data_IF_454695823130
#
_entry.id   IF_454695823130
#
_cell.length_a   1.000
_cell.length_b   1.000
_cell.length_c   1.000
_cell.angle_alpha   90.00
_cell.angle_beta   90.00
_cell.angle_gamma   90.00
#
_symmetry.space_group_name_H-M   'P 1'
#
loop_
_entity.id
_entity.type
_entity.pdbx_description
1 polymer ?
#
# COMPACT_ATOMS: atom_id res chain seq x y z
N UNK A 1 -21.82 1.27 -19.64
CA UNK A 1 -20.18 0.93 -19.10
C UNK A 1 -20.65 0.42 -17.69
N UNK A 2 -20.35 -0.61 -17.84
CA UNK A 2 -20.47 -1.46 -16.12
C UNK A 2 -19.33 -0.77 -15.05
N UNK A 3 -19.81 -1.38 -13.89
CA UNK A 3 -19.03 -0.46 -12.61
C UNK A 3 -17.86 -0.69 -12.70
N UNK A 4 -16.66 -1.64 -12.82
CA UNK A 4 -15.69 -1.94 -13.10
C UNK A 4 -15.17 -1.63 -14.31
N UNK A 5 -15.81 -0.69 -15.34
CA UNK A 5 -14.89 -0.11 -16.17
C UNK A 5 -15.08 0.88 -15.85
N UNK A 6 -16.16 1.59 -15.35
CA UNK A 6 -16.41 2.92 -14.81
C UNK A 6 -14.84 3.13 -13.51
N UNK A 7 -14.95 2.54 -12.47
CA UNK A 7 -13.46 2.18 -11.82
C UNK A 7 -12.13 2.59 -12.50
N UNK A 8 -11.92 1.14 -13.46
CA UNK A 8 -10.86 1.34 -14.04
C UNK A 8 -10.56 2.40 -15.28
N UNK A 9 -11.49 3.41 -16.00
CA UNK A 9 -11.44 4.68 -15.99
C UNK A 9 -10.61 5.54 -15.33
N UNK A 10 -11.21 5.70 -14.44
CA UNK A 10 -10.89 6.52 -12.99
C UNK A 10 -9.26 6.24 -12.75
N UNK A 11 -8.82 5.42 -13.31
CA UNK A 11 -7.19 5.30 -12.51
C UNK A 11 -6.40 6.32 -13.48
N UNK A 12 -5.32 6.82 -12.22
CA UNK A 12 -4.66 7.46 -12.92
C UNK A 12 -2.93 6.67 -13.29
N UNK A 13 -2.30 7.29 -13.92
CA UNK A 13 -1.06 6.70 -14.62
C UNK A 13 -0.07 7.58 -13.69
N UNK A 14 0.67 6.71 -13.00
CA UNK A 14 1.82 8.32 -12.22
C UNK A 14 3.05 6.65 -11.71
N UNK A 15 4.12 7.35 -11.77
CA UNK A 15 5.24 6.80 -11.48
C UNK A 15 6.00 7.05 -10.12
N UNK A 16 6.81 5.75 -9.34
CA UNK A 16 7.17 6.00 -8.08
C UNK A 16 8.29 7.02 -7.82
N UNK A 17 8.42 8.14 -7.00
CA UNK A 17 9.22 9.02 -6.83
C UNK A 17 10.27 8.70 -5.81
N UNK A 18 11.65 8.70 -6.24
CA UNK A 18 12.65 8.49 -4.58
C UNK A 18 12.65 9.58 -3.84
N UNK A 19 12.75 8.69 -2.63
CA UNK A 19 12.41 10.47 -1.61
C UNK A 19 14.10 10.46 -1.61
N UNK A 20 14.09 11.18 -0.82
CA UNK A 20 15.85 11.99 -0.08
C UNK A 20 15.47 11.84 1.37
N UNK A 21 16.30 10.65 2.06
CA UNK A 21 16.53 10.58 3.42
C UNK A 21 16.53 11.92 4.37
N UNK A 22 17.55 12.82 3.94
CA UNK A 22 17.70 13.87 4.60
C UNK A 22 17.05 15.12 4.67
N UNK A 23 15.76 14.96 4.13
CA UNK A 23 14.57 15.81 4.26
C UNK A 23 13.33 15.40 5.42
N UNK A 24 14.12 14.62 5.57
CA UNK A 24 12.62 13.55 6.44
C UNK A 24 12.47 14.82 7.84
N UNK A 25 11.04 14.90 8.13
CA UNK A 25 11.32 15.83 9.67
C UNK A 25 11.26 14.64 10.85
N UNK A 26 11.09 15.03 12.19
CA UNK A 26 11.15 14.27 13.29
C UNK A 26 9.95 13.11 12.89
N UNK A 27 10.59 12.45 13.13
CA UNK A 27 10.04 10.45 13.26
C UNK A 27 9.99 9.93 12.03
N UNK A 28 11.48 9.99 11.91
CA UNK A 28 11.86 9.04 10.74
C UNK A 28 11.93 7.35 11.22
N UNK A 29 11.82 7.32 12.44
CA UNK A 29 11.36 5.94 12.68
C UNK A 29 10.18 5.30 12.98
N UNK A 30 9.21 6.13 12.93
CA UNK A 30 7.54 6.56 12.58
C UNK A 30 7.36 6.08 11.33
N UNK A 31 8.01 7.17 10.26
CA UNK A 31 7.90 6.97 9.03
C UNK A 31 8.37 5.45 8.35
N UNK A 32 9.54 5.06 8.75
CA UNK A 32 9.83 3.41 8.55
C UNK A 32 8.90 2.38 8.97
N UNK A 33 8.20 2.58 10.27
CA UNK A 33 7.26 1.72 10.88
C UNK A 33 6.18 1.90 9.90
N UNK A 34 5.75 2.54 9.65
CA UNK A 34 4.74 2.84 8.88
C UNK A 34 4.52 2.33 7.43
N UNK A 35 5.49 2.69 6.17
CA UNK A 35 6.06 2.10 5.09
C UNK A 35 6.35 0.70 5.00
N UNK A 36 7.05 0.02 6.55
CA UNK A 36 7.36 -1.15 6.13
C UNK A 36 5.77 -2.14 6.26
N UNK A 37 4.91 -1.54 7.53
CA UNK A 37 3.57 -1.89 7.91
C UNK A 37 2.87 -2.09 6.71
N UNK A 38 2.72 -0.97 5.84
CA UNK A 38 2.07 -0.77 4.33
C UNK A 38 2.55 -1.82 3.68
N UNK A 39 3.79 -1.87 3.19
CA UNK A 39 4.00 -2.77 2.52
C UNK A 39 4.29 -4.28 2.75
N UNK A 40 3.95 -4.80 4.17
CA UNK A 40 3.58 -6.40 4.73
C UNK A 40 2.18 -6.19 4.37
N UNK A 41 1.64 -5.57 4.92
CA UNK A 41 -0.39 -5.78 4.78
C UNK A 41 -0.53 -5.73 3.28
N UNK A 42 0.11 -5.10 2.73
CA UNK A 42 -0.47 -4.61 0.84
C UNK A 42 0.22 -6.19 0.49
N UNK A 43 1.55 -6.89 0.78
CA UNK A 43 1.24 -8.15 0.23
C UNK A 43 1.01 -9.52 0.01
N UNK A 44 0.04 -10.25 1.44
CA UNK A 44 -0.85 -11.11 1.52
C UNK A 44 -2.91 -10.52 0.59
N UNK A 45 -3.03 -8.81 0.70
CA UNK A 45 -3.86 -8.75 -0.28
C UNK A 45 -3.21 -8.71 -1.72
N UNK A 46 -2.21 -8.79 -2.07
CA UNK A 46 -2.35 -9.02 -3.72
C UNK A 46 -2.02 -10.38 -4.06
N UNK A 47 -1.60 -10.85 -3.08
CA UNK A 47 -1.80 -12.55 -3.23
C UNK A 47 -2.84 -13.14 -3.44
N UNK A 48 -3.91 -12.82 -2.50
CA UNK A 48 -5.51 -13.04 -2.52
C UNK A 48 -6.33 -12.22 -4.27
N UNK A 49 -5.65 -11.32 -4.52
CA UNK A 49 -6.33 -10.37 -6.08
C UNK A 49 -5.74 -11.55 -6.86
N UNK A 50 -4.31 -11.94 -6.94
CA UNK A 50 -3.60 -13.08 -7.93
C UNK A 50 -4.55 -14.50 -7.87
N UNK A 51 -4.81 -14.69 -6.40
CA UNK A 51 -5.60 -15.86 -6.53
C UNK A 51 -7.00 -15.69 -6.93
N UNK A 52 -7.72 -14.60 -7.47
CA UNK A 52 -9.19 -14.51 -7.21
C UNK A 52 -9.11 -14.52 -9.05
N UNK A 53 -7.70 -14.23 -9.75
CA UNK A 53 -7.49 -14.27 -11.29
C UNK A 53 -7.41 -15.49 -11.89
N UNK A 54 -7.17 -16.45 -11.31
CA UNK A 54 -7.30 -17.62 -11.52
C UNK A 54 -8.50 -18.55 -11.69
N UNK A 55 -9.48 -17.81 -11.47
CA UNK A 55 -10.92 -18.10 -11.15
C UNK A 55 -11.44 -17.66 -12.15
N UNK A 56 -12.11 -18.21 -13.02
CA UNK A 56 -13.51 -17.50 -13.76
C UNK A 56 -14.55 -16.43 -13.57
N UNK A 57 -14.11 -15.21 -13.96
CA UNK A 57 -14.80 -14.36 -13.44
C UNK A 57 -14.62 -13.33 -15.16
N UNK A 58 -16.18 -12.06 -15.23
CA UNK A 58 -16.15 -11.21 -16.12
C UNK A 58 -14.79 -10.27 -16.38
N UNK A 59 -14.80 -10.75 -17.96
CA UNK A 59 -13.58 -9.69 -18.31
C UNK A 59 -13.47 -8.18 -17.97
N UNK A 60 -14.54 -7.30 -18.04
CA UNK A 60 -14.12 -6.10 -16.85
C UNK A 60 -13.59 -6.55 -15.60
N UNK A 61 -14.17 -7.28 -14.97
CA UNK A 61 -13.93 -8.10 -13.82
C UNK A 61 -11.82 -7.95 -13.27
N UNK A 62 -11.59 -8.55 -14.57
CA UNK A 62 -10.38 -9.28 -14.82
C UNK A 62 -9.08 -8.26 -14.65
N UNK A 63 -9.69 -7.25 -15.86
CA UNK A 63 -9.58 -6.42 -16.33
C UNK A 63 -8.94 -5.32 -15.02
N UNK A 64 -9.91 -4.62 -14.15
CA UNK A 64 -9.39 -4.55 -13.31
C UNK A 64 -8.59 -4.83 -12.18
N UNK A 65 -8.62 -6.16 -12.15
CA UNK A 65 -7.98 -7.12 -10.77
C UNK A 65 -6.63 -6.74 -11.28
N UNK A 66 -6.62 -6.90 -12.19
CA UNK A 66 -5.44 -7.07 -12.67
C UNK A 66 -4.40 -5.52 -13.03
N UNK A 67 -5.18 -4.37 -12.73
CA UNK A 67 -5.27 -3.19 -12.59
C UNK A 67 -4.26 -2.87 -11.56
N UNK A 68 -4.99 -3.43 -10.58
CA UNK A 68 -5.05 -3.20 -8.90
C UNK A 68 -3.56 -4.33 -8.89
N UNK A 69 -3.43 -5.53 -9.37
CA UNK A 69 -1.63 -6.00 -8.98
C UNK A 69 -0.85 -4.67 -9.46
N UNK A 70 -1.40 -4.51 -10.41
CA UNK A 70 -0.22 -3.18 -11.13
C UNK A 70 0.21 -1.98 -9.79
N UNK A 71 -0.96 -1.58 -9.42
CA UNK A 71 -0.79 -0.61 -8.72
C UNK A 71 -0.17 -1.18 -7.19
N UNK A 72 -1.36 -2.50 -6.87
CA UNK A 72 0.59 -2.86 -5.91
C UNK A 72 1.71 -3.10 -5.78
N UNK A 73 2.30 -3.20 -7.36
CA UNK A 73 3.64 -3.40 -7.55
C UNK A 73 4.83 -1.60 -7.48
N UNK A 74 3.67 -0.72 -7.71
CA UNK A 74 3.97 0.28 -8.00
C UNK A 74 4.18 1.13 -6.01
N UNK A 75 3.10 0.73 -5.70
CA UNK A 75 2.88 1.13 -4.39
C UNK A 75 4.11 0.22 -3.73
N UNK A 76 4.44 -0.38 -3.62
CA UNK A 76 5.44 -1.58 -3.00
C UNK A 76 6.67 -0.88 -3.30
N UNK A 77 6.96 -0.50 -4.34
CA UNK A 77 8.30 0.02 -5.22
C UNK A 77 8.69 1.93 -4.83
N UNK A 78 7.23 2.44 -4.92
CA UNK A 78 7.46 3.68 -3.78
C UNK A 78 7.76 3.79 -2.51
N UNK A 79 7.28 2.78 -1.83
CA UNK A 79 7.49 2.29 -0.52
C UNK A 79 8.54 1.97 0.21
N UNK A 80 9.60 1.07 -0.84
CA UNK A 80 10.36 0.68 -0.70
C UNK A 80 11.87 1.85 -1.05
N UNK A 81 11.32 2.75 -2.05
CA UNK A 81 12.76 3.90 -1.88
C UNK A 81 12.94 4.43 -0.79
N UNK A 82 11.23 4.71 0.01
CA UNK A 82 11.26 5.42 1.92
C UNK A 82 12.34 4.55 2.52
N UNK A 83 11.72 3.10 2.71
CA UNK A 83 12.52 2.51 3.63
C UNK A 83 14.50 2.42 3.06
N UNK A 84 14.54 2.04 2.01
CA UNK A 84 15.68 2.32 1.67
C UNK A 84 16.66 3.83 1.79
N UNK A 85 15.65 4.81 1.69
CA UNK A 85 16.61 5.89 2.11
C UNK A 85 16.57 6.12 3.70
N UNK A 86 15.27 5.57 4.34
CA UNK A 86 16.01 5.82 5.81
C UNK A 86 17.11 4.92 6.62
N UNK A 87 17.15 3.58 5.50
CA UNK A 87 17.81 2.58 6.06
C UNK A 87 17.05 1.42 6.96
N UNK A 88 17.93 0.16 8.11
CA UNK A 88 17.57 -0.54 8.94
C UNK A 88 16.98 0.22 10.02
N UNK A 89 15.72 -0.12 10.40
CA UNK A 89 16.01 -0.05 11.74
C UNK A 89 14.80 -1.63 12.70
N UNK A 90 15.97 -2.39 13.07
CA UNK A 90 14.95 -3.57 13.56
C UNK A 90 13.72 -3.83 14.63
N UNK A 91 13.95 -2.45 15.35
CA UNK A 91 12.51 -2.33 15.94
C UNK A 91 11.27 -1.81 15.23
N UNK A 92 11.33 -0.91 14.34
CA UNK A 92 10.56 -0.59 13.87
C UNK A 92 10.02 -2.05 12.72
N UNK A 93 10.86 -2.72 12.05
CA UNK A 93 10.98 -4.01 10.98
C UNK A 93 10.05 -5.13 12.28
N UNK A 94 10.67 -5.32 13.59
CA UNK A 94 9.37 -6.32 14.35
C UNK A 94 8.30 -5.53 14.55
N UNK A 95 7.87 -4.64 15.18
CA UNK A 95 6.75 -3.80 14.85
C UNK A 95 5.92 -4.08 13.49
N UNK A 96 6.38 -3.56 12.80
CA UNK A 96 5.62 -3.86 11.54
C UNK A 96 5.09 -5.76 11.32
N UNK A 97 5.89 -6.14 11.56
CA UNK A 97 5.64 -7.60 11.61
C UNK A 97 4.55 -8.44 12.18
N UNK A 98 4.55 -7.80 13.31
CA UNK A 98 3.78 -7.94 14.39
C UNK A 98 2.36 -7.61 14.09
N UNK A 99 2.12 -6.67 13.61
CA UNK A 99 0.95 -5.81 13.24
C UNK A 99 0.08 -6.64 12.13
N UNK A 100 1.52 -6.71 10.68
CA UNK A 100 0.56 -8.24 9.57
C UNK A 100 0.20 -9.20 10.16
N UNK A 101 1.43 -9.90 11.43
CA UNK A 101 1.51 -11.40 11.95
C UNK A 101 -0.48 -11.17 12.54
N UNK A 102 -0.59 -10.55 13.59
CA UNK A 102 -1.61 -10.30 14.07
C UNK A 102 -3.48 -9.80 12.83
N UNK A 103 -2.83 -9.18 12.10
CA UNK A 103 -3.74 -9.30 10.93
C UNK A 103 -4.17 -10.52 9.97
N UNK A 104 -2.99 -11.15 9.63
CA UNK A 104 -3.00 -12.56 9.11
C UNK A 104 -3.58 -13.10 9.56
N UNK A 105 -3.46 -13.47 11.16
CA UNK A 105 -3.75 -14.15 12.33
C UNK A 105 -5.55 -13.90 12.63
N UNK A 106 -5.91 -13.15 12.46
CA UNK A 106 -7.44 -13.11 12.42
C UNK A 106 -7.78 -13.90 11.80
N UNK A 107 -9.34 -14.62 12.50
CA UNK A 107 -9.98 -15.46 11.55
C UNK A 107 -11.35 -14.96 11.09
N UNK A 108 -11.57 -13.98 10.84
CA UNK A 108 -12.50 -13.27 9.50
C UNK A 108 -11.97 -13.24 7.93
N UNK A 109 -12.58 -13.48 7.25
CA UNK A 109 -12.60 -14.24 5.67
C UNK A 109 -11.46 -12.79 5.41
N UNK A 110 -10.79 -13.73 4.10
CA UNK A 110 -9.91 -12.63 3.27
C UNK A 110 -10.27 -11.14 3.15
N UNK A 111 -11.39 -11.19 2.17
CA UNK A 111 -11.93 -9.94 2.05
C UNK A 111 -12.56 -9.52 2.87
N UNK A 112 -12.42 -9.05 3.72
CA UNK A 112 -12.65 -8.46 5.84
C UNK A 112 -11.57 -8.20 5.88
N UNK A 113 -11.46 -8.94 5.95
CA UNK A 113 -8.80 -8.60 6.54
C UNK A 113 -9.05 -8.12 5.50
N UNK A 114 -8.71 -7.55 4.63
CA UNK A 114 -8.40 -6.68 3.07
C UNK A 114 -9.06 -5.30 3.22
N UNK A 115 -10.33 -5.63 3.25
CA UNK A 115 -11.44 -4.40 3.84
C UNK A 115 -10.80 -3.37 5.21
N UNK A 116 -10.52 -4.03 5.88
CA UNK A 116 -10.02 -3.37 7.18
C UNK A 116 -8.32 -3.06 7.06
N UNK A 117 -7.17 -3.40 6.26
CA UNK A 117 -6.32 -3.15 5.96
C UNK A 117 -6.22 -2.27 5.05
N UNK A 118 -6.99 -1.97 4.10
CA UNK A 118 -7.03 -0.80 3.06
C UNK A 118 -7.43 0.62 3.81
N UNK A 119 -8.62 0.01 4.68
CA UNK A 119 -8.70 1.16 5.91
C UNK A 119 -8.02 1.70 6.53
N UNK A 120 -6.89 1.08 7.01
CA UNK A 120 -6.51 1.41 8.09
C UNK A 120 -5.12 2.75 7.07
N UNK A 121 -4.44 1.39 6.44
CA UNK A 121 -3.96 2.45 5.19
C UNK A 121 -4.45 3.70 4.78
N UNK A 122 -5.15 3.79 4.21
CA UNK A 122 -5.72 5.33 3.80
C UNK A 122 -6.29 5.99 4.78
N UNK A 123 -6.45 6.15 5.83
CA UNK A 123 -6.92 6.95 7.01
C UNK A 123 -6.02 7.32 8.07
N UNK A 124 -5.44 6.02 8.23
CA UNK A 124 -4.24 6.21 9.22
C UNK A 124 -2.57 6.49 9.18
N UNK A 125 -2.42 5.24 7.90
CA UNK A 125 -0.90 4.96 7.92
C UNK A 125 -0.80 6.28 6.89
N UNK A 126 -0.94 6.68 5.68
CA UNK A 126 -0.67 7.08 4.42
C UNK A 126 -0.91 8.68 4.98
N UNK A 127 -1.91 9.10 5.61
CA UNK A 127 -1.86 10.62 6.12
C UNK A 127 -1.09 11.04 6.99
N UNK A 128 -0.35 10.16 7.99
CA UNK A 128 0.97 10.57 8.28
C UNK A 128 2.39 10.69 7.50
N UNK A 129 2.76 10.29 6.73
CA UNK A 129 3.21 10.78 5.52
C UNK A 129 2.89 12.02 4.77
N UNK A 130 1.50 12.28 5.02
CA UNK A 130 1.30 13.57 4.10
C UNK A 130 1.02 15.00 4.95
N UNK A 131 1.49 14.65 6.39
CA UNK A 131 1.34 15.57 7.50
C UNK A 131 3.02 15.94 7.96
N UNK A 132 3.75 14.16 7.75
CA UNK A 132 4.95 14.70 8.25
C UNK A 132 6.11 14.72 7.56
N UNK A 133 5.93 14.46 6.28
CA UNK A 133 6.71 14.01 5.29
C UNK A 133 7.33 15.65 4.52
N UNK A 134 8.48 15.32 3.78
CA UNK A 134 8.93 16.31 2.70
C UNK A 134 7.89 16.31 1.35
N UNK A 135 8.17 16.59 0.55
CA UNK A 135 7.79 16.70 -1.07
C UNK A 135 7.30 15.30 -1.19
N UNK A 136 8.12 14.51 -1.57
CA UNK A 136 8.19 13.32 -2.20
C UNK A 136 7.30 12.33 -1.21
N UNK A 137 7.56 12.13 -0.09
CA UNK A 137 6.31 11.42 0.92
C UNK A 137 4.99 11.78 0.82
N UNK A 138 4.50 13.74 0.66
CA UNK A 138 3.37 13.91 0.51
C UNK A 138 3.25 13.29 -0.89
N UNK A 139 3.80 13.19 -1.51
CA UNK A 139 3.24 12.79 -3.38
C UNK A 139 3.01 11.44 -3.11
N UNK A 140 3.66 10.54 -2.72
CA UNK A 140 3.50 9.28 -2.36
C UNK A 140 2.36 8.64 -1.91
N UNK A 141 2.25 9.63 -0.73
CA UNK A 141 0.85 9.25 0.06
C UNK A 141 -0.55 9.72 -0.46
N UNK A 142 -0.51 10.60 -1.85
CA UNK A 142 -1.81 11.29 -2.57
C UNK A 142 -1.79 10.42 -3.51
N UNK A 143 -0.55 10.20 -4.08
CA UNK A 143 -0.76 8.82 -5.37
C UNK A 143 -1.64 7.29 -5.28
N UNK A 144 -0.50 6.62 -3.60
CA UNK A 144 -1.37 5.44 -3.27
C UNK A 144 -2.85 6.41 -2.72
N UNK A 145 -3.03 7.00 -2.38
CA UNK A 145 -4.43 7.44 -2.40
C UNK A 145 -5.40 7.63 -2.85
N UNK A 146 -5.09 7.76 -4.42
CA UNK A 146 -5.67 7.80 -5.32
C UNK A 146 -5.65 6.81 -6.20
N UNK A 147 -5.12 5.83 -5.78
CA UNK A 147 -5.51 4.01 -6.05
C UNK A 147 -6.10 3.36 -5.61
N UNK A 148 -6.57 3.58 -4.16
CA UNK A 148 -7.26 3.28 -3.13
C UNK A 148 -8.23 3.68 -3.30
#
# INVERSE_FOLDING_TARGET
MNPYEKLLNRKRTWTPVQTEAGKLKEGAEETLYRALAIRHMELPVGEFIAEALEKEVPKSARELLESNVKDEIKHDLALGYITNALGVDEKAEQEAFKLRDAWEAHPDHTITKALVAERAIFFVLLPFFRFNGDAGLRTVSADISRDE
#
